data_IF_597744622430
#
_entry.id   IF_597744622430
#
_cell.length_a   1.000
_cell.length_b   1.000
_cell.length_c   1.000
_cell.angle_alpha   90.00
_cell.angle_beta   90.00
_cell.angle_gamma   90.00
#
_symmetry.space_group_name_H-M   'P 1'
#
loop_
_entity.id
_entity.type
_entity.pdbx_description
1 polymer ?
#
# COMPACT_ATOMS: atom_id res chain seq x y z
N UNK A 1 -20.65 -13.96 8.11
CA UNK A 1 -19.64 -14.22 7.14
C UNK A 1 -18.09 -13.52 7.92
N UNK A 2 -17.40 -14.27 7.85
CA UNK A 2 -16.05 -13.68 8.08
C UNK A 2 -15.66 -12.95 7.58
N UNK A 3 -14.81 -11.99 7.91
CA UNK A 3 -14.59 -10.09 7.00
C UNK A 3 -13.13 -10.65 6.33
N UNK A 4 -12.85 -11.82 5.90
CA UNK A 4 -11.70 -12.36 5.43
C UNK A 4 -12.07 -13.05 4.38
N UNK A 5 -12.94 -13.25 4.38
CA UNK A 5 -13.62 -14.44 3.57
C UNK A 5 -14.34 -13.30 2.19
N UNK A 6 -14.94 -12.23 2.56
CA UNK A 6 -15.51 -11.53 1.85
C UNK A 6 -14.67 -10.58 1.28
N UNK A 7 -13.14 -10.10 1.61
CA UNK A 7 -12.38 -9.65 1.04
C UNK A 7 -11.92 -11.07 -0.06
N UNK A 8 -10.90 -11.79 0.33
CA UNK A 8 -11.02 -13.11 -0.72
C UNK A 8 -11.61 -13.33 -2.19
N UNK A 9 -13.04 -13.22 -1.47
CA UNK A 9 -13.98 -13.39 -2.54
C UNK A 9 -13.90 -11.93 -3.65
N UNK A 10 -13.79 -10.96 -3.13
CA UNK A 10 -14.02 -9.58 -4.30
C UNK A 10 -12.63 -9.55 -4.54
N UNK A 11 -11.77 -10.18 -4.07
CA UNK A 11 -10.00 -10.17 -4.90
C UNK A 11 -9.87 -11.26 -6.11
N UNK A 12 -10.71 -12.41 -5.84
CA UNK A 12 -11.61 -13.64 -6.59
C UNK A 12 -11.79 -12.58 -7.94
N UNK A 13 -12.30 -12.12 -7.79
CA UNK A 13 -13.36 -11.22 -9.01
C UNK A 13 -12.76 -9.86 -9.20
N UNK A 14 -12.56 -9.07 -8.44
CA UNK A 14 -11.88 -7.84 -8.96
C UNK A 14 -10.74 -8.12 -9.97
N UNK A 15 -10.50 -6.86 -11.21
CA UNK A 15 -9.89 -6.69 -12.06
C UNK A 15 -9.27 -4.78 -11.50
N UNK A 16 -7.57 -4.91 -11.65
CA UNK A 16 -6.52 -3.85 -11.39
C UNK A 16 -6.59 -3.06 -12.46
N UNK A 17 -7.61 -2.70 -13.18
CA UNK A 17 -7.90 -2.00 -14.76
C UNK A 17 -7.98 -0.55 -14.34
N UNK A 18 -8.62 0.04 -13.35
CA UNK A 18 -8.97 1.13 -12.71
C UNK A 18 -7.51 2.12 -13.14
N UNK A 19 -8.13 3.23 -13.07
CA UNK A 19 -7.77 4.31 -13.62
C UNK A 19 -7.43 5.95 -12.76
N UNK A 20 -8.49 5.81 -11.53
CA UNK A 20 -8.46 6.48 -10.30
C UNK A 20 -7.44 6.60 -9.41
N UNK A 21 -6.47 8.01 -9.64
CA UNK A 21 -5.28 7.99 -8.62
C UNK A 21 -6.16 7.37 -7.14
N UNK A 22 -4.83 6.97 -6.17
CA UNK A 22 -5.43 6.95 -5.08
C UNK A 22 -5.91 8.43 -4.08
N UNK A 23 -5.06 9.21 -4.78
CA UNK A 23 -5.46 10.67 -3.98
C UNK A 23 -6.65 11.08 -4.63
N UNK A 24 -7.67 10.91 -5.06
CA UNK A 24 -8.58 10.74 -5.71
C UNK A 24 -9.71 10.20 -5.30
N UNK A 25 -9.39 9.37 -4.39
CA UNK A 25 -10.42 8.22 -3.95
C UNK A 25 -11.48 8.78 -2.91
N UNK A 26 -12.78 8.96 -2.87
CA UNK A 26 -13.64 9.23 -1.64
C UNK A 26 -13.87 8.48 -0.70
N UNK A 27 -12.97 7.15 -0.61
CA UNK A 27 -13.01 5.94 0.43
C UNK A 27 -11.78 7.13 1.53
N UNK A 28 -11.06 7.88 1.37
CA UNK A 28 -10.34 8.63 2.18
C UNK A 28 -11.31 9.46 3.47
N UNK A 29 -12.62 9.99 3.31
CA UNK A 29 -13.13 11.12 4.18
C UNK A 29 -13.90 9.20 5.02
N UNK A 30 -14.07 8.32 4.80
CA UNK A 30 -14.47 7.04 5.51
C UNK A 30 -13.54 6.96 6.40
N UNK A 31 -11.92 6.87 5.91
CA UNK A 31 -11.29 6.09 6.50
C UNK A 31 -10.61 7.45 7.56
N UNK A 32 -10.82 8.04 6.98
CA UNK A 32 -10.10 9.44 8.93
C UNK A 32 -10.93 9.20 9.47
N UNK A 33 -12.33 9.27 9.71
CA UNK A 33 -13.25 9.07 10.45
C UNK A 33 -12.99 7.67 11.79
N UNK A 34 -12.27 6.73 11.01
CA UNK A 34 -12.47 5.35 11.70
C UNK A 34 -11.14 5.59 12.84
N UNK A 35 -11.28 4.94 14.15
CA UNK A 35 -10.23 5.10 15.09
C UNK A 35 -9.44 4.24 14.66
N UNK A 36 -8.02 4.29 15.66
CA UNK A 36 -7.23 3.21 15.51
C UNK A 36 -6.84 2.43 14.49
N UNK A 37 -6.55 2.72 13.87
CA UNK A 37 -6.19 1.93 12.19
C UNK A 37 -4.68 1.72 12.10
N UNK A 38 -5.18 0.50 11.41
CA UNK A 38 -3.84 0.40 10.42
C UNK A 38 -4.21 0.24 8.89
N UNK A 39 -3.24 0.97 8.08
CA UNK A 39 -3.74 1.51 6.98
C UNK A 39 -2.99 0.66 5.93
N UNK A 40 -3.08 -0.50 5.15
CA UNK A 40 -2.07 -1.34 4.47
C UNK A 40 -2.69 -0.60 2.70
N UNK A 41 -1.45 -0.04 2.33
CA UNK A 41 -1.74 0.54 0.73
C UNK A 41 -0.53 -0.67 -0.20
N UNK A 42 -1.24 -0.89 -0.89
CA UNK A 42 -0.72 -1.63 -2.10
C UNK A 42 -0.82 -1.49 -3.45
N UNK A 43 0.43 -0.32 -3.93
CA UNK A 43 0.25 0.08 -4.80
C UNK A 43 1.75 -0.20 -5.83
N UNK A 44 1.44 0.31 -7.40
CA UNK A 44 2.70 0.00 -8.20
C UNK A 44 3.28 1.56 -8.21
N UNK A 45 2.50 2.59 -7.72
CA UNK A 45 2.89 3.76 -8.49
C UNK A 45 3.87 4.54 -8.01
N UNK A 46 4.80 5.12 -8.66
CA UNK A 46 5.99 5.70 -8.11
C UNK A 46 5.67 7.36 -7.95
N UNK A 47 3.97 8.02 -8.02
CA UNK A 47 4.08 9.10 -7.79
C UNK A 47 3.92 9.40 -6.22
N UNK A 48 4.61 10.39 -5.77
CA UNK A 48 4.72 10.99 -4.28
C UNK A 48 3.77 11.68 -3.73
N UNK A 49 2.34 12.11 -5.33
CA UNK A 49 1.71 12.51 -4.13
C UNK A 49 0.19 11.52 -3.13
N UNK A 50 0.18 10.18 -3.55
CA UNK A 50 -0.61 9.64 -2.48
C UNK A 50 0.47 9.63 -1.17
N UNK A 51 1.29 9.31 -1.20
CA UNK A 51 2.40 9.76 0.05
C UNK A 51 1.98 10.94 1.05
N UNK A 52 1.86 11.83 0.23
CA UNK A 52 1.43 13.18 1.04
C UNK A 52 0.68 13.21 1.39
N UNK A 53 -0.97 12.55 0.77
CA UNK A 53 -2.28 12.32 1.39
C UNK A 53 -2.25 11.51 2.54
N UNK A 54 -1.27 10.30 2.52
CA UNK A 54 -1.23 9.69 3.56
C UNK A 54 -0.83 10.04 4.58
N UNK A 55 0.55 10.86 4.52
CA UNK A 55 0.62 11.80 5.57
C UNK A 55 -0.32 12.30 6.22
N UNK A 56 -1.09 13.00 5.25
CA UNK A 56 -2.48 14.20 5.59
C UNK A 56 -3.73 13.34 6.43
N UNK A 57 -3.54 12.09 6.22
CA UNK A 57 -4.47 11.27 6.34
C UNK A 57 -4.21 10.56 7.43
N UNK A 58 -3.09 9.86 7.71
CA UNK A 58 -2.78 9.44 8.94
C UNK A 58 -2.63 10.13 10.34
N UNK A 59 -3.17 9.78 10.99
CA UNK A 59 -3.49 10.40 12.77
C UNK A 59 -2.84 10.09 13.18
N UNK A 60 -1.78 10.51 14.76
CA UNK A 60 -1.26 9.82 15.79
C UNK A 60 -0.76 8.75 16.20
N UNK A 61 -2.00 7.73 15.65
CA UNK A 61 -2.11 6.37 16.48
C UNK A 61 -2.31 5.58 15.48
N UNK A 62 -2.54 5.61 14.04
CA UNK A 62 -2.53 5.37 12.78
C UNK A 62 -1.27 4.46 12.61
N UNK A 63 -0.81 2.95 12.57
CA UNK A 63 -0.11 2.34 11.45
C UNK A 63 -0.20 2.25 9.72
N UNK A 64 0.86 2.36 9.17
CA UNK A 64 0.88 2.35 7.70
C UNK A 64 1.47 1.56 7.50
N UNK A 65 1.28 0.99 6.49
CA UNK A 65 1.90 -0.24 5.64
C UNK A 65 1.83 0.02 4.82
N UNK A 66 2.99 -0.28 3.63
CA UNK A 66 2.97 0.26 2.41
C UNK A 66 3.91 -1.41 1.72
N UNK A 67 2.66 -2.14 0.47
CA UNK A 67 3.38 -2.65 -0.45
C UNK A 67 3.56 -2.30 -1.04
N UNK A 68 5.01 -1.73 -2.21
CA UNK A 68 5.30 -0.93 -3.12
C UNK A 68 5.35 -2.12 -4.28
N UNK A 69 4.78 -2.35 -5.03
CA UNK A 69 4.56 -3.41 -6.35
C UNK A 69 6.22 -2.91 -7.41
N UNK A 70 7.28 -3.60 -7.17
CA UNK A 70 7.70 -3.30 -8.60
C UNK A 70 7.24 -3.72 -9.47
N UNK A 71 6.16 -3.00 -10.31
CA UNK A 71 6.00 -3.02 -11.66
C UNK A 71 6.25 -3.50 -12.64
N UNK A 72 7.74 -3.50 -12.78
CA UNK A 72 8.60 -3.90 -13.84
C UNK A 72 9.03 -5.57 -13.70
N UNK A 73 8.87 -6.01 -12.36
CA UNK A 73 8.95 -7.87 -12.15
C UNK A 73 7.59 -8.25 -12.65
N UNK A 74 6.61 -7.36 -12.54
CA UNK A 74 4.99 -8.51 -13.12
C UNK A 74 4.63 -8.18 -14.24
N UNK A 75 5.59 -7.54 -15.30
CA UNK A 75 5.56 -7.47 -16.49
C UNK A 75 5.24 -6.21 -16.71
N UNK A 76 5.06 -4.88 -16.18
CA UNK A 76 4.63 -3.33 -16.17
C UNK A 76 5.91 -2.34 -16.35
N UNK A 77 5.35 -1.46 -16.47
CA UNK A 77 6.30 -0.64 -16.97
C UNK A 77 7.91 -0.12 -15.75
N UNK A 78 9.19 -0.11 -15.81
CA UNK A 78 9.96 0.10 -15.16
C UNK A 78 9.68 1.63 -14.33
N UNK A 79 9.73 1.92 -12.94
CA UNK A 79 9.29 2.94 -12.36
C UNK A 79 10.29 2.83 -11.16
N UNK A 80 10.76 4.01 -10.99
CA UNK A 80 11.71 4.34 -10.28
C UNK A 80 11.19 5.35 -9.20
N UNK A 81 10.87 4.82 -7.34
CA UNK A 81 9.95 5.35 -7.06
C UNK A 81 11.19 6.18 -6.52
N UNK A 82 10.78 7.66 -5.80
CA UNK A 82 11.13 8.58 -5.55
C UNK A 82 10.63 9.54 -4.45
N UNK A 83 10.04 8.75 -3.84
CA UNK A 83 9.13 9.90 -2.39
C UNK A 83 9.68 8.65 -1.02
N UNK A 84 9.42 9.84 -0.16
CA UNK A 84 10.01 9.40 1.08
C UNK A 84 8.68 9.02 2.08
N UNK A 85 8.61 7.99 2.53
CA UNK A 85 7.56 7.60 3.70
C UNK A 85 7.33 8.65 5.03
N UNK A 86 8.54 8.80 5.26
CA UNK A 86 8.94 9.59 6.29
C UNK A 86 9.07 8.01 7.73
N UNK A 87 9.20 8.75 8.88
CA UNK A 87 9.13 7.99 9.75
C UNK A 87 7.69 6.90 10.28
N UNK A 88 7.74 5.91 10.81
CA UNK A 88 7.06 4.97 11.58
C UNK A 88 5.78 4.57 9.84
N UNK A 89 6.42 3.80 8.86
CA UNK A 89 5.97 3.58 8.13
C UNK A 89 6.86 2.20 7.62
N UNK A 90 6.27 0.89 7.09
CA UNK A 90 6.84 -0.10 7.24
C UNK A 90 6.42 -0.28 5.96
N UNK A 91 7.91 -0.18 4.84
CA UNK A 91 7.39 -0.63 3.31
C UNK A 91 8.00 -1.74 2.97
N UNK A 92 7.38 -2.28 2.32
CA UNK A 92 7.44 -4.16 1.89
C UNK A 92 7.53 -3.15 -0.07
N UNK A 93 9.07 -3.49 -0.50
CA UNK A 93 9.21 -3.59 -1.78
C UNK A 93 9.31 -5.27 -2.55
N UNK A 94 7.77 -5.29 -3.63
CA UNK A 94 7.09 -6.55 -3.30
C UNK A 94 7.63 -6.80 -4.98
N UNK A 95 8.41 -7.59 -5.67
CA UNK A 95 8.74 -8.53 -6.62
C UNK A 95 8.03 -9.75 -6.77
N UNK A 96 7.78 -9.70 -8.22
CA UNK A 96 7.37 -11.19 -8.73
C UNK A 96 8.37 -12.64 -8.59
N UNK A 97 7.93 -13.35 -7.98
CA UNK A 97 8.16 -14.71 -6.97
C UNK A 97 8.97 -14.76 -6.10
N UNK A 98 8.47 -13.27 -5.25
CA UNK A 98 9.04 -13.50 -3.88
C UNK A 98 7.85 -14.20 -3.13
N UNK A 99 8.67 -14.81 -1.95
CA UNK A 99 8.45 -15.11 -1.18
C UNK A 99 7.79 -14.25 -0.25
N UNK A 100 6.33 -14.20 -0.04
CA UNK A 100 6.08 -12.87 0.51
C UNK A 100 5.47 -13.09 2.47
N UNK A 101 5.66 -14.40 2.30
CA UNK A 101 5.47 -14.98 4.07
C UNK A 101 6.68 -14.61 4.65
N UNK A 102 8.12 -14.85 4.09
CA UNK A 102 9.09 -14.78 4.39
C UNK A 102 9.44 -12.99 4.42
N UNK A 103 9.10 -12.26 3.25
CA UNK A 103 9.21 -10.79 3.18
C UNK A 103 8.34 -10.50 4.02
N UNK A 104 7.43 -10.26 4.16
CA UNK A 104 6.36 -9.63 5.61
C UNK A 104 7.25 -10.25 7.57
N UNK A 105 7.63 -11.20 7.28
CA UNK A 105 8.82 -12.22 8.44
C UNK A 105 9.50 -11.21 9.08
N UNK A 106 10.58 -10.77 8.22
CA UNK A 106 12.09 -10.88 8.21
C UNK A 106 11.31 -8.95 7.68
N UNK A 107 11.86 -8.20 8.62
CA UNK A 107 11.23 -6.38 8.94
C UNK A 107 12.76 -5.89 8.55
N UNK A 108 13.57 -6.55 7.03
CA UNK A 108 14.43 -6.75 5.90
C UNK A 108 13.88 -5.29 5.62
N UNK A 109 12.19 -4.99 5.80
CA UNK A 109 12.15 -3.40 4.68
C UNK A 109 12.86 -2.14 4.72
N UNK A 110 14.15 -1.91 3.94
CA UNK A 110 14.62 -1.27 3.98
C UNK A 110 13.96 0.45 4.69
N UNK A 111 14.75 0.20 6.06
CA UNK A 111 14.53 1.84 6.44
C UNK A 111 15.35 2.45 5.61
N UNK A 112 15.00 3.26 4.72
CA UNK A 112 14.94 4.70 4.38
C UNK A 112 15.15 5.45 5.69
N UNK A 113 16.72 5.67 5.83
CA UNK A 113 16.75 6.96 7.08
C UNK A 113 16.89 8.13 6.33
#
# INVERSE_FOLDING_TARGET
>A
MRQDRLILDYLAVCQADGRTPLTQTLAWDRIRRLPRRAIAVITPSADPDWVRLMQAVRGRRSSLIVFYLDASSFGGPDQNPSFDLGQDVDLYVVRAGDDFARLVRTRDAIRIA
#
